data_IF_978085648715
#
_entry.id   IF_978085648715
#
_cell.length_a   1.000
_cell.length_b   1.000
_cell.length_c   1.000
_cell.angle_alpha   90.00
_cell.angle_beta   90.00
_cell.angle_gamma   90.00
#
_symmetry.space_group_name_H-M   'P 1'
#
loop_
_entity.id
_entity.type
_entity.pdbx_description
1 polymer ?
#
# COMPACT_ATOMS: atom_id res chain seq x y z
N UNK A 1 -12.46 16.37 3.47
CA UNK A 1 -12.32 15.04 4.05
C UNK A 1 -13.03 14.93 4.92
N UNK A 2 -13.83 14.50 4.96
CA UNK A 2 -15.20 13.72 5.76
C UNK A 2 -14.83 12.83 6.95
N UNK A 3 -13.77 12.16 7.02
CA UNK A 3 -13.47 11.18 7.91
C UNK A 3 -12.25 10.47 7.47
N UNK A 4 -11.02 10.48 8.73
CA UNK A 4 -10.30 9.60 8.72
C UNK A 4 -9.28 9.01 10.13
N UNK A 5 -8.95 8.31 9.96
CA UNK A 5 -8.83 7.79 11.61
C UNK A 5 -7.55 6.93 11.67
N UNK A 6 -6.65 6.33 12.73
CA UNK A 6 -5.73 5.63 12.83
C UNK A 6 -5.62 4.84 14.08
N UNK A 7 -5.62 3.17 14.23
CA UNK A 7 -5.46 2.66 15.56
C UNK A 7 -4.27 3.45 16.19
N UNK A 8 -4.76 2.97 17.53
CA UNK A 8 -4.06 3.33 18.59
C UNK A 8 -2.54 2.07 18.81
N UNK A 9 -3.01 1.15 18.35
CA UNK A 9 -1.85 0.01 18.67
C UNK A 9 -0.17 0.13 17.99
N UNK A 10 0.03 1.51 17.23
CA UNK A 10 1.31 1.16 16.47
C UNK A 10 1.67 2.54 16.43
N UNK A 11 2.84 3.33 16.75
CA UNK A 11 3.28 4.62 16.59
C UNK A 11 3.51 4.72 14.91
N UNK A 12 3.80 4.00 14.51
CA UNK A 12 4.03 4.29 12.89
C UNK A 12 2.75 4.90 12.22
N UNK A 13 1.46 4.54 12.70
CA UNK A 13 0.20 5.10 12.10
C UNK A 13 0.39 6.59 12.67
N UNK A 14 0.84 7.20 13.39
CA UNK A 14 0.89 8.50 13.85
C UNK A 14 1.74 9.65 12.77
N UNK A 15 2.85 8.63 12.08
CA UNK A 15 3.61 9.09 10.94
C UNK A 15 2.93 9.35 9.44
N UNK A 16 2.26 8.66 9.30
CA UNK A 16 0.97 8.46 8.20
C UNK A 16 0.08 9.73 8.12
N UNK A 17 -0.45 9.50 9.42
CA UNK A 17 -1.49 10.72 9.62
C UNK A 17 -0.64 12.13 9.44
N UNK A 18 0.17 12.07 9.97
CA UNK A 18 0.83 13.75 10.14
C UNK A 18 1.37 13.90 8.53
N UNK A 19 1.76 12.84 7.81
CA UNK A 19 1.84 13.22 6.68
C UNK A 19 0.63 13.17 5.35
N UNK A 20 -0.06 12.95 5.42
CA UNK A 20 -1.78 13.09 5.27
C UNK A 20 -1.90 14.80 5.76
N UNK A 21 -1.83 14.97 7.28
CA UNK A 21 -2.62 16.21 7.52
C UNK A 21 -1.37 17.66 7.10
N UNK A 22 -0.26 17.27 6.78
CA UNK A 22 0.91 18.01 6.27
C UNK A 22 -0.02 18.56 4.81
N UNK A 23 0.07 17.75 4.02
CA UNK A 23 -0.43 17.62 2.53
C UNK A 23 -1.86 18.44 2.35
N UNK A 24 -2.29 18.14 3.40
CA UNK A 24 -4.56 18.12 3.12
C UNK A 24 -3.89 20.07 4.18
N UNK A 25 -3.33 20.50 4.65
CA UNK A 25 -3.00 21.76 5.61
C UNK A 25 -2.67 22.76 4.32
N UNK A 26 -1.33 22.06 3.65
CA UNK A 26 -0.59 23.01 2.20
C UNK A 26 -1.73 22.94 1.29
N UNK A 27 -2.56 22.26 0.91
CA UNK A 27 -4.20 22.17 -0.01
C UNK A 27 -4.92 22.89 0.13
N UNK A 28 -5.34 23.45 1.36
CA UNK A 28 -6.40 24.01 2.04
C UNK A 28 -7.64 23.29 2.22
N UNK A 29 -7.35 21.70 1.93
CA UNK A 29 -7.96 20.93 2.31
C UNK A 29 -8.62 20.55 4.15
N UNK A 30 -9.85 20.75 4.48
CA UNK A 30 -10.24 20.71 5.86
C UNK A 30 -10.68 18.76 5.92
N UNK A 31 -10.02 18.80 7.01
CA UNK A 31 -10.45 17.34 7.48
C UNK A 31 -10.84 16.78 8.58
N UNK A 32 -11.96 15.84 8.97
CA UNK A 32 -12.57 15.76 10.34
C UNK A 32 -12.06 14.02 10.81
N UNK A 33 -11.21 14.43 12.34
CA UNK A 33 -10.77 12.59 12.20
C UNK A 33 -11.98 11.96 13.07
N UNK A 34 -12.14 10.89 12.82
CA UNK A 34 -12.98 9.68 13.48
C UNK A 34 -12.52 8.71 14.26
N UNK A 35 -12.70 8.54 15.49
CA UNK A 35 -14.04 10.22 16.01
C UNK A 35 -13.43 10.08 17.33
N UNK A 36 -14.22 11.03 17.50
CA UNK A 36 -14.40 11.01 19.34
C UNK A 36 -15.84 11.04 19.88
N UNK A 37 -15.73 11.65 20.90
CA UNK A 37 -17.03 11.54 21.56
C UNK A 37 -18.08 9.86 22.69
N UNK A 38 -18.74 10.40 22.92
CA UNK A 38 -19.37 9.29 24.35
C UNK A 38 -19.68 7.78 23.44
N UNK A 39 -19.44 6.87 24.47
CA UNK A 39 -19.89 5.34 24.07
C UNK A 39 -19.04 4.49 23.16
N UNK A 40 -17.98 5.10 22.68
CA UNK A 40 -16.76 4.21 22.36
C UNK A 40 -16.20 2.78 22.96
N UNK A 41 -16.21 3.33 23.96
CA UNK A 41 -15.67 1.99 24.60
C UNK A 41 -14.10 1.76 24.68
N UNK A 42 -13.68 0.76 23.91
CA UNK A 42 -12.50 0.27 23.45
C UNK A 42 -11.71 0.12 22.29
N UNK A 43 -12.56 0.93 21.50
CA UNK A 43 -12.64 1.36 19.98
C UNK A 43 -11.33 2.26 19.38
N UNK A 44 -10.47 1.46 18.96
CA UNK A 44 -9.25 1.35 18.71
C UNK A 44 -8.48 2.55 18.01
N UNK A 45 -9.76 3.29 17.32
CA UNK A 45 -9.93 4.75 16.72
C UNK A 45 -10.07 5.44 16.98
N UNK A 46 -11.04 5.53 18.18
CA UNK A 46 -11.15 6.75 18.90
C UNK A 46 -10.16 7.43 19.75
N UNK A 47 -10.37 9.00 19.33
CA UNK A 47 -9.67 9.86 20.75
C UNK A 47 -10.13 10.21 21.48
N UNK A 48 -11.63 9.82 21.73
CA UNK A 48 -12.05 10.05 22.83
C UNK A 48 -11.32 9.70 24.41
N UNK A 49 -10.86 10.66 25.08
CA UNK A 49 -10.20 10.63 26.53
C UNK A 49 -10.68 9.41 27.22
N UNK A 50 -9.57 8.33 27.53
CA UNK A 50 -10.26 7.25 28.57
C UNK A 50 -9.74 7.13 30.23
N UNK A 51 -10.89 7.68 31.00
CA UNK A 51 -10.18 8.20 32.45
C UNK A 51 -8.82 9.51 32.41
N UNK A 52 -9.51 9.89 31.64
CA UNK A 52 -9.00 11.41 31.59
C UNK A 52 -7.32 11.06 30.64
N UNK A 53 -6.94 10.70 30.03
CA UNK A 53 -6.00 10.21 29.66
C UNK A 53 -6.60 10.22 27.97
N UNK A 54 -5.46 11.25 27.20
CA UNK A 54 -5.66 11.43 25.65
C UNK A 54 -5.03 10.47 25.10
N UNK A 55 -5.74 9.96 23.90
CA UNK A 55 -5.51 8.87 23.00
C UNK A 55 -4.34 8.65 22.63
N UNK A 56 -3.60 8.36 21.96
CA UNK A 56 -2.15 8.22 21.25
C UNK A 56 -2.11 8.80 20.09
N UNK A 57 -2.95 9.27 19.36
CA UNK A 57 -3.43 9.85 18.04
C UNK A 57 -2.97 11.67 18.26
N UNK A 58 -3.71 12.38 19.30
CA UNK A 58 -4.15 13.92 19.90
C UNK A 58 -2.59 14.20 19.88
N UNK A 59 -1.11 13.57 20.04
CA UNK A 59 0.34 14.40 19.98
C UNK A 59 0.06 14.73 18.27
N UNK A 60 -0.39 14.12 17.37
CA UNK A 60 -0.47 14.48 16.11
C UNK A 60 -1.22 15.07 15.48
N UNK A 61 -2.21 15.07 16.11
CA UNK A 61 -3.74 15.94 15.54
C UNK A 61 -3.53 17.34 16.53
N UNK A 62 -3.17 17.60 17.34
CA UNK A 62 -2.91 18.88 18.24
C UNK A 62 -2.28 19.88 17.42
N UNK A 63 -1.59 19.08 16.33
CA UNK A 63 -0.11 20.13 15.75
C UNK A 63 -0.93 20.92 14.24
N UNK A 64 -2.06 20.40 13.71
CA UNK A 64 -2.85 20.78 12.64
C UNK A 64 -4.48 21.80 13.01
N UNK A 65 -4.83 22.11 14.52
CA UNK A 65 -5.80 23.00 14.88
C UNK A 65 -5.65 24.39 14.35
N UNK A 66 -4.43 25.04 14.21
CA UNK A 66 -4.72 26.11 13.40
C UNK A 66 -5.06 26.06 12.10
N UNK A 67 -6.20 27.23 11.87
CA UNK A 67 -6.68 27.31 10.93
C UNK A 67 -6.69 28.79 10.54
N UNK A 68 -5.74 29.73 9.93
CA UNK A 68 -5.02 30.82 9.79
C UNK A 68 -4.28 30.46 9.00
N UNK A 69 -4.04 29.20 8.01
CA UNK A 69 -2.91 29.42 6.88
C UNK A 69 -3.76 29.14 5.41
N UNK A 70 -5.01 29.45 6.02
CA UNK A 70 -6.43 29.10 4.72
C UNK A 70 -7.28 30.02 4.91
N UNK A 71 -7.53 31.02 3.93
CA UNK A 71 -9.19 31.92 3.68
C UNK A 71 -10.22 31.20 3.14
N UNK A 72 -10.02 30.14 2.94
CA UNK A 72 -11.04 29.18 1.54
C UNK A 72 -10.50 27.81 1.74
N UNK A 73 -12.19 26.88 1.25
CA UNK A 73 -11.41 25.79 1.51
C UNK A 73 -10.92 25.40 -0.65
N UNK A 74 -9.80 24.48 -0.03
CA UNK A 74 -8.85 24.57 -1.36
C UNK A 74 -10.05 23.19 -2.59
N UNK A 75 -9.23 23.30 -3.16
CA UNK A 75 -7.62 23.20 -3.44
C UNK A 75 -7.04 24.34 -3.54
N UNK A 76 -6.16 24.67 -3.57
CA UNK A 76 -4.90 25.69 -3.77
C UNK A 76 -4.91 25.80 -5.34
N UNK A 77 -5.14 26.75 -6.04
CA UNK A 77 -4.97 26.55 -7.68
C UNK A 77 -3.28 26.30 -7.36
N UNK A 78 -2.88 25.24 -8.88
CA UNK A 78 -1.35 25.27 -8.96
C UNK A 78 -0.99 26.48 -9.34
N UNK A 79 0.16 27.07 -8.54
CA UNK A 79 0.53 28.35 -9.30
C UNK A 79 1.28 28.89 -7.38
N UNK A 80 0.97 28.38 -6.38
CA UNK A 80 1.20 28.77 -5.24
C UNK A 80 2.29 27.85 -4.64
N UNK A 81 3.17 27.80 -5.03
CA UNK A 81 4.77 26.66 -3.96
C UNK A 81 5.21 27.96 -3.97
N UNK A 82 5.06 28.09 -2.70
CA UNK A 82 6.39 29.12 -1.88
C UNK A 82 7.37 27.54 -1.04
N UNK A 83 8.54 27.60 -1.36
CA UNK A 83 9.40 26.64 -1.13
C UNK A 83 10.00 27.12 0.11
N UNK A 84 10.02 26.83 1.44
CA UNK A 84 10.40 27.06 2.54
C UNK A 84 11.88 27.07 2.44
N UNK A 85 12.41 28.70 2.22
CA UNK A 85 13.59 28.71 2.76
C UNK A 85 14.12 28.97 4.51
N UNK A 86 14.86 28.31 5.41
CA UNK A 86 15.36 28.28 6.65
C UNK A 86 15.40 29.31 7.61
N UNK A 87 14.66 30.18 8.08
CA UNK A 87 15.32 31.84 8.91
C UNK A 87 14.68 31.88 10.19
N UNK A 88 14.71 31.36 11.65
CA UNK A 88 15.41 31.83 12.19
C UNK A 88 13.96 32.39 13.03
N UNK A 89 14.46 32.94 14.89
CA UNK A 89 13.06 33.42 15.36
C UNK A 89 13.09 35.00 15.90
N UNK A 90 12.26 35.37 16.16
CA UNK A 90 12.01 36.48 16.84
C UNK A 90 10.80 37.10 17.24
N UNK A 91 10.75 37.95 18.35
CA UNK A 91 9.95 37.96 19.49
C UNK A 91 9.12 39.27 19.57
N UNK A 92 7.95 38.83 20.11
CA UNK A 92 7.22 40.37 21.14
C UNK A 92 6.00 40.57 19.79
N UNK A 93 4.75 40.96 20.48
CA UNK A 93 4.15 41.02 21.39
C UNK A 93 2.54 40.71 21.72
N UNK A 94 1.86 40.67 22.64
CA UNK A 94 0.39 40.46 23.32
C UNK A 94 0.20 42.28 22.85
N UNK A 95 -1.42 42.51 23.00
CA UNK A 95 -2.47 42.41 23.82
C UNK A 95 -3.52 42.46 23.66
N UNK A 96 -4.61 42.11 24.47
CA UNK A 96 -6.08 42.97 24.84
C UNK A 96 -7.26 42.06 23.65
N UNK A 97 -7.91 41.08 24.21
CA UNK A 97 -8.97 40.91 24.77
C UNK A 97 -10.39 41.24 24.40
N UNK A 98 -11.37 40.83 24.45
CA UNK A 98 -12.68 41.10 25.07
C UNK A 98 -13.75 39.85 24.93
N UNK A 99 -14.15 39.14 25.90
CA UNK A 99 -15.53 37.96 25.95
C UNK A 99 -17.22 39.18 25.71
N UNK A 100 -18.26 38.37 25.90
CA UNK A 100 -19.04 37.15 25.77
C UNK A 100 -20.40 37.34 25.17
N UNK A 101 -20.81 36.29 24.96
CA UNK A 101 -22.33 36.25 25.31
C UNK A 101 -23.11 34.94 24.72
N UNK A 102 -22.98 33.89 25.42
CA UNK A 102 -24.30 33.94 25.99
C UNK A 102 -25.29 32.85 24.94
N UNK A 103 -26.08 32.04 24.96
CA UNK A 103 -27.16 31.76 24.57
C UNK A 103 -27.42 30.31 24.77
N UNK A 104 -28.72 30.06 25.59
CA UNK A 104 -28.68 28.25 26.55
C UNK A 104 -30.43 27.63 25.58
N UNK A 105 -30.08 26.82 25.59
CA UNK A 105 -31.55 26.25 25.05
C UNK A 105 -31.05 24.63 24.07
N UNK A 106 -31.19 23.43 24.66
CA UNK A 106 -32.44 22.68 25.33
C UNK A 106 -33.10 21.28 23.78
N UNK A 107 -32.61 20.33 24.13
CA UNK A 107 -33.29 19.06 23.77
C UNK A 107 -34.10 19.16 22.67
N UNK A 108 -34.07 17.96 22.13
CA UNK A 108 -35.30 16.50 21.70
C UNK A 108 -34.20 15.79 20.69
N UNK A 109 -34.74 14.63 21.04
CA UNK A 109 -34.15 13.10 20.55
C UNK A 109 -35.44 12.32 20.90
N UNK A 110 -36.00 11.19 20.37
CA UNK A 110 -35.54 10.27 19.63
C UNK A 110 -36.33 10.35 18.26
N UNK A 111 -35.80 9.81 16.62
CA UNK A 111 -35.90 8.85 15.93
C UNK A 111 -34.82 7.89 15.56
N UNK A 112 -35.58 6.44 15.73
CA UNK A 112 -35.28 5.68 14.97
C UNK A 112 -35.04 5.20 13.68
N UNK A 113 -33.86 5.38 12.99
CA UNK A 113 -34.13 5.00 11.50
C UNK A 113 -32.58 4.15 11.10
N UNK A 114 -32.84 2.85 10.88
CA UNK A 114 -31.83 1.35 10.48
C UNK A 114 -31.35 1.93 9.52
N UNK A 115 -30.27 2.24 9.20
CA UNK A 115 -29.62 2.73 8.09
C UNK A 115 -29.55 1.73 6.91
N UNK A 116 -29.83 1.86 5.75
CA UNK A 116 -29.62 0.63 5.07
C UNK A 116 -28.41 0.29 4.53
N UNK A 117 -28.24 -1.09 4.00
CA UNK A 117 -26.96 -2.31 3.77
C UNK A 117 -25.73 -0.92 2.81
N UNK A 118 -24.89 -0.75 3.15
CA UNK A 118 -23.91 0.20 2.79
C UNK A 118 -23.28 -0.72 1.87
N UNK A 119 -23.22 0.25 0.84
CA UNK A 119 -22.56 -0.06 -1.30
C UNK A 119 -20.73 -0.30 -0.86
N UNK A 120 -20.54 -1.43 -1.20
CA UNK A 120 -18.52 -1.63 -1.41
C UNK A 120 -18.51 -0.25 -2.54
N UNK A 121 -17.41 0.34 -0.94
CA UNK A 121 -16.30 1.23 -1.76
C UNK A 121 -15.17 0.82 -2.76
N UNK A 122 -15.65 0.79 -4.08
CA UNK A 122 -14.60 0.50 -5.52
C UNK A 122 -12.87 1.05 -5.07
N UNK A 123 -11.82 0.33 -3.93
CA UNK A 123 -10.46 1.64 -4.55
C UNK A 123 -9.72 0.64 -5.20
N UNK A 124 -8.91 1.34 -6.10
CA UNK A 124 -8.57 0.93 -7.36
C UNK A 124 -6.59 0.43 -6.70
N UNK A 125 -6.49 -0.99 -7.44
CA UNK A 125 -4.97 -1.45 -6.55
C UNK A 125 -3.98 -0.47 -7.15
N UNK A 126 -2.72 -0.78 -6.29
CA UNK A 126 -1.85 0.26 -5.94
C UNK A 126 -0.54 -0.98 -6.53
N UNK A 127 0.48 -0.89 -7.59
CA UNK A 127 1.49 -1.37 -7.69
C UNK A 127 2.35 -1.41 -6.48
N UNK A 128 3.04 -2.09 -5.85
CA UNK A 128 4.08 -2.85 -5.02
C UNK A 128 5.11 -2.49 -5.87
N UNK A 129 6.35 -2.23 -4.69
CA UNK A 129 7.71 -2.11 -5.77
C UNK A 129 8.61 -3.22 -5.70
N UNK A 130 7.79 -4.44 -5.36
CA UNK A 130 7.90 -5.61 -5.81
C UNK A 130 7.60 -6.45 -7.09
N UNK A 131 6.85 -5.74 -8.00
CA UNK A 131 6.10 -5.90 -9.43
C UNK A 131 5.12 -7.32 -8.46
N UNK A 132 4.84 -7.35 -7.53
CA UNK A 132 3.81 -7.66 -6.84
C UNK A 132 2.63 -7.26 -6.57
N UNK A 133 1.82 -7.97 -7.76
CA UNK A 133 0.13 -7.02 -7.25
C UNK A 133 -0.33 -7.40 -6.25
N UNK A 134 -1.05 -6.35 -5.61
CA UNK A 134 -1.42 -6.48 -4.13
C UNK A 134 -2.94 -5.79 -4.72
N UNK A 135 -3.86 -6.10 -4.11
CA UNK A 135 -5.12 -6.35 -3.75
C UNK A 135 -5.49 -5.87 -2.39
N UNK A 136 -6.37 -4.74 -2.00
CA UNK A 136 -7.54 -5.13 -1.44
C UNK A 136 -8.57 -6.22 -0.66
N UNK A 137 -8.61 -6.59 0.03
CA UNK A 137 -9.91 -7.38 0.43
C UNK A 137 -10.58 -7.00 1.25
N UNK A 138 -11.81 -7.60 0.28
CA UNK A 138 -13.52 -6.70 0.54
C UNK A 138 -13.97 -6.62 1.85
N UNK A 139 -14.45 -6.16 2.36
CA UNK A 139 -14.88 -5.74 4.20
C UNK A 139 -16.21 -6.76 3.80
N UNK A 140 -16.41 -7.72 3.77
CA UNK A 140 -18.22 -8.88 3.33
C UNK A 140 -17.75 -9.30 5.35
N UNK A 141 -18.27 -9.06 5.94
CA UNK A 141 -19.23 -10.34 6.77
C UNK A 141 -20.21 -10.34 7.23
N UNK A 142 -20.57 -12.14 7.16
CA UNK A 142 -21.95 -12.68 7.08
C UNK A 142 -21.56 -14.06 7.35
N UNK A 143 -22.85 -14.74 7.33
CA UNK A 143 -22.80 -15.94 7.59
C UNK A 143 -21.62 -17.13 6.51
N UNK A 144 -21.69 -16.21 5.98
CA UNK A 144 -20.27 -17.28 5.31
C UNK A 144 -18.80 -16.88 5.04
N UNK A 145 -18.82 -15.41 5.37
CA UNK A 145 -17.53 -14.51 5.49
C UNK A 145 -17.34 -13.42 6.52
N UNK A 146 -16.41 -13.40 7.02
CA UNK A 146 -15.42 -12.54 7.92
C UNK A 146 -14.41 -11.48 7.23
N UNK A 147 -14.61 -10.12 7.14
CA UNK A 147 -13.79 -9.84 6.84
C UNK A 147 -13.24 -9.90 5.11
N UNK A 148 -14.18 -10.59 4.46
CA UNK A 148 -13.68 -10.67 2.94
C UNK A 148 -13.24 -12.29 3.02
N UNK A 149 -12.55 -12.87 4.40
CA UNK A 149 -12.29 -14.08 4.07
C UNK A 149 -13.31 -15.49 4.47
N UNK A 150 -13.61 -16.48 3.47
CA UNK A 150 -14.40 -17.31 3.31
C UNK A 150 -14.56 -18.10 4.76
N UNK A 151 -15.29 -18.21 5.71
CA UNK A 151 -15.31 -19.01 6.83
C UNK A 151 -15.11 -20.46 6.55
N UNK A 152 -15.65 -20.95 5.54
CA UNK A 152 -15.89 -22.82 5.32
C UNK A 152 -14.04 -23.58 4.76
N UNK A 153 -13.38 -22.67 4.28
CA UNK A 153 -12.27 -22.40 3.31
C UNK A 153 -10.92 -21.35 2.84
N UNK A 154 -10.04 -21.38 2.86
CA UNK A 154 -8.75 -20.39 2.62
C UNK A 154 -9.36 -19.66 1.46
N UNK A 155 -10.52 -19.00 1.55
CA UNK A 155 -11.07 -18.35 0.41
C UNK A 155 -11.21 -16.61 0.79
N UNK A 156 -10.65 -15.89 -0.08
CA UNK A 156 -10.51 -14.61 0.14
C UNK A 156 -11.56 -13.79 -1.13
N UNK A 157 -12.15 -13.09 -0.79
CA UNK A 157 -12.92 -11.62 -1.61
C UNK A 157 -11.95 -10.64 -1.96
N UNK A 158 -11.79 -10.47 -3.51
CA UNK A 158 -11.34 -9.13 -3.57
C UNK A 158 -12.21 -8.57 -5.04
N UNK A 159 -11.87 -7.11 -5.46
CA UNK A 159 -12.58 -6.53 -6.39
C UNK A 159 -12.17 -7.56 -7.19
N UNK A 160 -13.26 -7.28 -8.68
CA UNK A 160 -13.12 -8.37 -9.71
C UNK A 160 -12.50 -7.15 -11.17
N UNK A 161 -11.47 -6.17 -10.40
CA UNK A 161 -10.57 -5.25 -11.49
C UNK A 161 -9.99 -6.10 -12.50
N UNK A 162 -9.65 -5.52 -13.63
CA UNK A 162 -9.06 -5.93 -14.79
C UNK A 162 -7.38 -6.38 -14.63
N UNK A 163 -6.62 -5.65 -13.73
CA UNK A 163 -5.48 -6.17 -12.96
C UNK A 163 -5.35 -7.41 -12.07
N UNK A 164 -6.47 -6.83 -10.80
CA UNK A 164 -6.99 -8.35 -10.21
C UNK A 164 -7.42 -9.94 -10.75
N UNK A 165 -8.24 -9.43 -11.97
CA UNK A 165 -8.77 -10.98 -13.32
C UNK A 165 -6.79 -11.37 -13.62
N UNK A 166 -6.14 -10.29 -14.14
CA UNK A 166 -4.74 -10.50 -14.42
C UNK A 166 -3.72 -11.18 -13.73
N UNK A 167 -3.97 -10.93 -12.94
CA UNK A 167 -2.80 -11.49 -11.46
C UNK A 167 -2.97 -12.76 -10.87
N UNK A 168 -4.29 -13.06 -10.32
CA UNK A 168 -4.90 -13.32 -9.42
C UNK A 168 -5.55 -14.77 -10.01
N UNK A 169 -4.45 -15.66 -10.83
CA UNK A 169 -4.96 -16.65 -11.27
C UNK A 169 -4.75 -17.93 -10.57
N UNK A 170 -5.02 -19.30 -11.31
CA UNK A 170 -4.65 -20.71 -10.23
C UNK A 170 -3.42 -20.47 -10.44
N UNK A 171 -2.54 -21.31 -9.38
CA UNK A 171 -1.59 -21.79 -9.45
C UNK A 171 -0.39 -20.58 -9.12
N UNK A 172 -0.69 -19.41 -9.40
CA UNK A 172 0.09 -18.46 -8.54
C UNK A 172 0.27 -18.46 -7.14
N UNK A 173 0.71 -17.41 -6.36
CA UNK A 173 1.03 -17.74 -4.40
C UNK A 173 0.43 -15.96 -4.40
N UNK A 174 -0.36 -16.50 -3.29
CA UNK A 174 0.14 -15.11 -2.43
C UNK A 174 0.70 -15.04 -1.15
N UNK A 175 1.01 -13.65 -0.47
CA UNK A 175 1.16 -13.86 0.89
C UNK A 175 -0.28 -13.04 1.39
N UNK A 176 -0.25 -14.11 2.89
CA UNK A 176 -1.20 -13.36 3.69
C UNK A 176 -0.72 -11.88 4.87
N UNK A 177 -1.50 -11.66 5.69
CA UNK A 177 -1.05 -10.56 6.23
C UNK A 177 0.10 -11.50 7.61
N UNK A 178 -0.29 -12.38 7.99
CA UNK A 178 0.39 -13.33 8.99
C UNK A 178 1.76 -13.57 8.30
N UNK A 179 2.06 -13.38 7.02
CA UNK A 179 3.38 -13.70 6.30
C UNK A 179 3.31 -14.75 5.61
N UNK A 180 2.51 -16.04 5.78
CA UNK A 180 2.04 -17.49 5.39
C UNK A 180 1.93 -17.10 3.62
N UNK A 181 2.75 -17.94 3.08
CA UNK A 181 2.45 -17.72 1.44
C UNK A 181 1.72 -19.52 1.01
N UNK A 182 0.70 -18.95 0.17
CA UNK A 182 -0.30 -20.33 -0.49
C UNK A 182 -0.54 -20.19 -1.86
N UNK A 183 -0.84 -20.89 -2.50
CA UNK A 183 -0.92 -21.13 -3.77
C UNK A 183 -2.27 -21.17 -3.76
N UNK A 184 -2.65 -20.58 -4.71
CA UNK A 184 -4.26 -20.25 -5.43
C UNK A 184 -4.53 -21.37 -6.36
N UNK A 185 -5.42 -22.00 -5.78
CA UNK A 185 -6.38 -23.28 -6.14
C UNK A 185 -7.32 -22.92 -6.67
N UNK A 186 -8.28 -22.27 -7.08
CA UNK A 186 -9.66 -21.99 -7.35
C UNK A 186 -9.53 -20.35 -7.88
N UNK A 187 -10.36 -19.74 -8.66
CA UNK A 187 -10.89 -18.93 -8.55
C UNK A 187 -11.76 -18.13 -9.12
N UNK A 188 -12.86 -17.54 -8.64
CA UNK A 188 -14.25 -17.16 -8.93
C UNK A 188 -14.88 -16.02 -9.32
N UNK A 189 -15.11 -15.65 -10.63
CA UNK A 189 -15.48 -14.27 -10.97
C UNK A 189 -17.13 -14.12 -10.86
N UNK A 190 -17.37 -12.91 -10.28
CA UNK A 190 -18.24 -12.48 -10.41
C UNK A 190 -18.61 -10.99 -10.17
N UNK A 191 -19.26 -10.34 -9.36
CA UNK A 191 -19.52 -9.21 -8.91
C UNK A 191 -18.58 -8.70 -8.57
N UNK A 192 -17.49 -9.54 -7.41
CA UNK A 192 -16.07 -9.33 -6.88
C UNK A 192 -15.93 -11.20 -7.40
N UNK A 193 -14.25 -10.99 -6.52
CA UNK A 193 -13.66 -12.13 -7.80
C UNK A 193 -13.14 -12.82 -5.91
N UNK A 194 -13.33 -14.39 -5.89
CA UNK A 194 -13.03 -15.09 -5.20
C UNK A 194 -11.93 -15.80 -5.17
N UNK A 195 -11.09 -15.81 -4.49
CA UNK A 195 -9.58 -16.25 -4.74
C UNK A 195 -9.38 -17.23 -3.46
N UNK A 196 -9.43 -18.72 -4.06
CA UNK A 196 -9.83 -20.05 -3.06
C UNK A 196 -7.60 -20.56 -3.17
N UNK A 197 -7.23 -20.82 -2.08
CA UNK A 197 -5.81 -20.90 -1.66
C UNK A 197 -6.23 -22.89 -1.21
N UNK A 198 -4.85 -23.10 -1.19
CA UNK A 198 -5.08 -24.37 -0.95
C UNK A 198 -4.77 -24.61 1.02
N UNK A 199 -4.96 -25.43 1.26
CA UNK A 199 -4.99 -26.13 2.59
C UNK A 199 -6.16 -25.23 4.07
N UNK A 200 -6.10 -25.67 4.85
CA UNK A 200 -6.64 -25.28 5.96
C UNK A 200 -7.29 -24.19 5.61
N UNK A 201 -8.94 -23.57 6.18
CA UNK A 201 -9.31 -22.50 6.18
C UNK A 201 -8.39 -21.74 7.38
N UNK A 202 -8.50 -19.57 6.88
CA UNK A 202 -7.72 -18.97 7.35
C UNK A 202 -8.75 -18.33 8.70
N UNK A 203 -7.80 -17.22 9.31
CA UNK A 203 -9.24 -16.55 10.39
C UNK A 203 -8.92 -15.09 9.82
N UNK A 204 -10.15 -15.30 9.40
CA UNK A 204 -10.51 -13.45 8.81
C UNK A 204 -10.31 -12.18 9.62
N UNK A 205 -10.03 -12.30 11.09
CA UNK A 205 -10.08 -11.30 11.75
C UNK A 205 -8.55 -11.20 11.82
N UNK A 206 -7.54 -12.75 11.33
CA UNK A 206 -6.07 -11.95 11.65
C UNK A 206 -5.82 -11.85 10.30
N UNK A 207 -5.93 -12.47 8.82
CA UNK A 207 -5.80 -12.28 7.27
C UNK A 207 -6.54 -11.16 6.60
N UNK A 208 -7.99 -11.36 6.65
CA UNK A 208 -8.95 -10.30 6.24
C UNK A 208 -8.77 -8.81 6.38
N UNK A 209 -9.67 -8.10 5.68
CA UNK A 209 -10.10 -6.55 5.74
C UNK A 209 -9.56 -6.27 7.27
N UNK A 210 -8.62 -5.17 7.35
CA UNK A 210 -7.99 -4.23 6.32
C UNK A 210 -6.66 -4.58 5.49
N UNK A 211 -6.35 -6.15 5.63
CA UNK A 211 -5.08 -6.52 4.75
C UNK A 211 -5.46 -6.59 3.39
N UNK A 212 -4.58 -6.45 3.13
CA UNK A 212 -4.10 -6.54 1.32
C UNK A 212 -3.56 -8.51 1.72
N UNK A 213 -4.48 -8.74 -0.17
CA UNK A 213 -3.85 -9.81 -0.90
C UNK A 213 -2.67 -9.69 -1.65
N UNK A 214 -1.41 -10.05 -1.48
CA UNK A 214 -0.62 -9.77 -2.35
C UNK A 214 0.60 -11.07 -2.64
N UNK A 215 0.39 -10.52 -4.43
CA UNK A 215 1.15 -12.02 -5.46
C UNK A 215 2.33 -11.96 -4.70
N UNK A 216 2.94 -13.02 -4.52
CA UNK A 216 4.10 -13.87 -4.31
C UNK A 216 4.65 -14.24 -5.60
N UNK A 217 5.19 -13.78 -6.56
CA UNK A 217 5.90 -14.22 -7.63
C UNK A 217 6.85 -15.12 -7.17
N UNK A 218 6.60 -17.15 -7.48
CA UNK A 218 7.16 -17.81 -7.22
C UNK A 218 8.57 -17.47 -8.01
N UNK A 219 9.86 -17.84 -7.46
CA UNK A 219 11.34 -17.58 -8.15
C UNK A 219 10.75 -19.05 -8.86
N UNK A 220 11.14 -19.02 -10.62
CA UNK A 220 11.24 -19.96 -11.38
C UNK A 220 12.38 -20.75 -11.72
N UNK A 221 13.81 -19.36 -11.31
CA UNK A 221 15.11 -19.75 -11.10
C UNK A 221 15.87 -18.87 -10.77
N UNK A 222 16.97 -18.66 -10.01
CA UNK A 222 18.18 -18.14 -10.17
C UNK A 222 18.80 -18.32 -10.01
N UNK A 223 19.97 -17.46 -11.09
CA UNK A 223 21.21 -17.04 -11.55
C UNK A 223 22.17 -16.11 -11.41
N UNK A 224 23.76 -17.07 -11.06
CA UNK A 224 24.38 -16.17 -11.20
C UNK A 224 24.29 -15.26 -12.24
N UNK A 225 25.09 -13.37 -12.40
CA UNK A 225 25.51 -13.10 -13.36
C UNK A 225 27.01 -13.24 -13.68
N UNK A 226 27.00 -13.00 -14.88
CA UNK A 226 28.82 -13.16 -15.74
C UNK A 226 29.21 -11.66 -15.29
N UNK A 227 31.02 -12.15 -14.41
CA UNK A 227 31.79 -11.97 -14.54
C UNK A 227 32.18 -10.83 -16.07
N UNK A 228 31.47 -10.39 -16.85
CA UNK A 228 31.77 -9.31 -17.96
C UNK A 228 31.99 -8.05 -17.65
N UNK A 229 33.25 -7.42 -17.34
CA UNK A 229 33.95 -6.02 -17.54
C UNK A 229 34.41 -5.35 -18.71
N UNK A 230 33.59 -4.45 -19.68
CA UNK A 230 34.17 -3.78 -20.94
C UNK A 230 33.36 -2.53 -21.13
N UNK A 231 33.76 -1.95 -22.65
CA UNK A 231 33.57 -0.85 -22.87
C UNK A 231 31.56 -0.88 -22.69
N UNK A 232 31.31 -1.96 -22.83
CA UNK A 232 29.33 -1.94 -23.05
C UNK A 232 29.29 -2.68 -21.66
N UNK A 233 29.78 -3.47 -20.88
CA UNK A 233 29.46 -4.27 -19.82
C UNK A 233 30.16 -4.08 -18.50
N UNK A 234 29.45 -3.45 -17.43
CA UNK A 234 30.27 -3.43 -15.64
C UNK A 234 29.32 -4.96 -14.93
N UNK A 235 29.82 -5.61 -14.80
CA UNK A 235 30.04 -6.41 -13.64
C UNK A 235 28.77 -7.30 -14.54
N UNK A 236 28.86 -7.84 -15.34
CA UNK A 236 27.62 -8.24 -16.24
C UNK A 236 26.38 -7.56 -16.67
N UNK A 237 26.29 -6.12 -16.29
CA UNK A 237 25.20 -5.41 -16.43
C UNK A 237 25.47 -4.54 -17.30
N UNK A 238 24.86 -4.06 -18.63
CA UNK A 238 25.05 -3.74 -19.84
C UNK A 238 25.18 -1.91 -19.27
N UNK A 239 26.05 -1.43 -20.09
CA UNK A 239 25.73 0.38 -19.56
C UNK A 239 24.63 0.91 -20.14
N UNK A 240 24.36 0.79 -21.91
CA UNK A 240 23.50 1.36 -22.40
C UNK A 240 21.96 1.41 -22.39
N UNK A 241 21.68 0.02 -21.59
CA UNK A 241 20.50 0.23 -21.50
C UNK A 241 19.91 -1.39 -20.07
N UNK A 242 19.04 -1.26 -19.48
CA UNK A 242 18.61 -1.60 -18.17
C UNK A 242 18.97 -3.65 -18.61
N UNK A 243 19.98 -4.45 -18.80
CA UNK A 243 20.40 -5.32 -19.31
C UNK A 243 21.26 -6.08 -18.49
N UNK A 244 21.51 -7.67 -18.16
CA UNK A 244 22.38 -8.61 -17.72
C UNK A 244 22.67 -9.43 -18.14
N UNK A 245 23.98 -10.10 -18.30
CA UNK A 245 24.30 -11.27 -18.82
C UNK A 245 24.25 -12.30 -17.82
N UNK A 246 23.65 -13.46 -18.30
CA UNK A 246 23.95 -14.74 -17.48
C UNK A 246 23.92 -16.01 -18.14
N UNK A 247 24.35 -17.08 -17.46
CA UNK A 247 24.77 -18.24 -18.68
C UNK A 247 23.66 -19.13 -19.30
N UNK A 248 23.80 -19.27 -20.23
CA UNK A 248 22.98 -20.28 -21.44
C UNK A 248 22.56 -21.24 -20.93
N UNK A 249 22.28 -21.40 -19.10
CA UNK A 249 21.92 -22.85 -19.20
C UNK A 249 20.61 -23.24 -19.76
N UNK A 250 19.64 -24.62 -19.70
CA UNK A 250 18.69 -24.50 -19.70
C UNK A 250 17.48 -24.40 -19.05
N UNK A 251 18.17 -23.85 -17.78
CA UNK A 251 17.07 -23.81 -16.44
C UNK A 251 17.03 -22.17 -16.67
N UNK A 252 18.10 -21.64 -17.07
CA UNK A 252 17.85 -19.76 -16.95
C UNK A 252 17.06 -19.82 -18.55
N UNK A 253 17.54 -20.28 -19.89
CA UNK A 253 16.58 -20.34 -20.80
C UNK A 253 15.04 -20.73 -20.72
N UNK A 254 14.60 -21.61 -19.64
CA UNK A 254 13.56 -21.83 -19.62
C UNK A 254 12.71 -21.22 -18.62
N UNK A 255 13.36 -19.97 -17.42
CA UNK A 255 12.69 -19.01 -16.83
C UNK A 255 12.78 -18.06 -17.11
N UNK A 256 14.20 -17.32 -17.66
CA UNK A 256 14.26 -15.93 -18.19
C UNK A 256 13.72 -15.97 -19.72
N UNK A 257 12.04 -15.89 -19.47
CA UNK A 257 11.83 -15.43 -21.29
C UNK A 257 11.32 -13.83 -20.96
N UNK A 258 11.10 -13.39 -22.19
CA UNK A 258 10.05 -11.90 -22.46
C UNK A 258 8.71 -12.05 -22.07
N UNK A 259 8.43 -11.08 -21.68
CA UNK A 259 7.08 -10.88 -20.57
C UNK A 259 7.23 -11.58 -19.36
N UNK A 260 8.51 -12.35 -18.75
CA UNK A 260 8.84 -12.49 -17.39
C UNK A 260 8.96 -11.73 -16.43
N UNK A 261 9.33 -11.81 -15.08
CA UNK A 261 9.74 -10.70 -14.55
C UNK A 261 11.27 -11.02 -13.90
N UNK A 262 12.19 -10.12 -13.54
CA UNK A 262 13.40 -10.48 -13.05
C UNK A 262 13.35 -9.46 -11.59
N UNK A 263 13.64 -10.56 -10.98
CA UNK A 263 14.33 -9.23 -9.25
C UNK A 263 15.67 -9.19 -9.24
N UNK A 264 16.05 -7.80 -9.03
CA UNK A 264 17.55 -7.76 -8.89
C UNK A 264 17.69 -7.70 -7.49
N UNK A 265 19.17 -7.50 -7.52
CA UNK A 265 19.52 -7.74 -6.04
C UNK A 265 19.29 -6.63 -4.63
N UNK A 266 18.56 -5.61 -5.05
CA UNK A 266 18.22 -4.34 -4.67
C UNK A 266 16.69 -4.96 -4.13
N UNK A 267 16.30 -6.13 -4.55
CA UNK A 267 14.93 -5.97 -4.54
C UNK A 267 13.84 -5.89 -5.38
N UNK A 268 14.13 -4.83 -6.32
CA UNK A 268 13.54 -4.33 -7.26
C UNK A 268 12.74 -5.10 -8.41
N UNK A 269 11.82 -5.06 -8.92
CA UNK A 269 11.37 -6.42 -9.83
C UNK A 269 11.00 -5.76 -11.13
N UNK A 270 11.78 -6.17 -12.00
CA UNK A 270 11.40 -5.15 -13.41
C UNK A 270 11.16 -6.35 -14.64
N UNK A 271 9.92 -5.59 -15.42
CA UNK A 271 9.53 -6.68 -16.64
C UNK A 271 10.30 -7.07 -17.11
N UNK A 272 11.19 -8.47 -18.13
CA UNK A 272 11.62 -8.73 -19.57
C UNK A 272 11.11 -7.89 -20.21
N UNK A 273 11.60 -7.39 -20.86
CA UNK A 273 11.41 -6.76 -22.00
C UNK A 273 11.86 -8.25 -23.23
N UNK A 274 12.89 -8.36 -23.43
CA UNK A 274 13.74 -8.85 -24.77
C UNK A 274 14.90 -10.05 -23.99
N UNK A 275 14.90 -11.09 -24.71
CA UNK A 275 15.72 -11.93 -24.50
C UNK A 275 16.19 -12.58 -25.72
N UNK A 276 18.24 -12.69 -25.53
CA UNK A 276 18.75 -13.39 -26.94
C UNK A 276 19.43 -14.20 -26.21
N UNK A 277 19.46 -15.16 -26.84
CA UNK A 277 19.88 -16.36 -26.33
C UNK A 277 21.17 -16.63 -27.34
N UNK A 278 22.41 -17.36 -26.41
CA UNK A 278 23.56 -17.75 -27.45
C UNK A 278 24.14 -18.39 -26.20
N UNK A 279 25.54 -18.77 -25.84
CA UNK A 279 26.41 -19.49 -25.30
C UNK A 279 25.94 -17.94 -23.55
N UNK A 280 25.85 -17.86 -24.06
CA UNK A 280 25.44 -16.63 -22.48
C UNK A 280 24.15 -15.94 -22.88
N UNK A 281 23.31 -15.82 -21.68
CA UNK A 281 22.16 -15.36 -22.21
C UNK A 281 22.09 -13.91 -22.05
N UNK A 282 21.43 -13.03 -22.60
CA UNK A 282 21.62 -11.12 -22.36
C UNK A 282 20.14 -11.17 -22.17
N UNK A 283 19.97 -10.95 -21.07
CA UNK A 283 18.25 -10.79 -20.46
C UNK A 283 17.80 -8.91 -20.37
N UNK A 284 17.32 -8.51 -21.19
CA UNK A 284 16.94 -6.83 -21.14
C UNK A 284 15.35 -7.17 -20.74
N UNK A 285 15.53 -5.76 -19.68
CA UNK A 285 14.71 -5.29 -18.60
C UNK A 285 13.98 -4.16 -19.01
N UNK A 286 12.81 -3.33 -18.70
CA UNK A 286 11.93 -2.21 -18.86
C UNK A 286 12.88 -1.20 -17.99
N UNK A 287 12.30 0.00 -18.71
CA UNK A 287 13.43 1.03 -17.82
C UNK A 287 14.26 1.51 -18.29
N UNK A 288 15.18 2.37 -17.32
CA UNK A 288 16.09 2.78 -17.39
C UNK A 288 17.64 2.10 -17.07
N UNK A 289 18.47 2.59 -17.67
CA UNK A 289 19.84 1.44 -17.34
C UNK A 289 19.96 1.58 -15.68
N UNK A 290 20.10 0.27 -15.45
CA UNK A 290 20.90 -0.05 -14.04
C UNK A 290 22.53 -0.24 -13.72
N UNK A 291 22.86 0.66 -12.36
CA UNK A 291 24.06 0.18 -12.38
C UNK A 291 25.10 -0.63 -12.03
N UNK A 292 25.56 -1.47 -12.92
CA UNK A 292 26.29 -2.73 -12.25
C UNK A 292 27.38 -2.70 -10.91
N UNK A 293 27.22 -1.78 -10.61
CA UNK A 293 28.19 -1.55 -8.86
C UNK A 293 27.26 -2.56 -8.23
N UNK A 294 25.73 -2.11 -8.54
CA UNK A 294 25.49 -1.95 -7.31
C UNK A 294 24.36 -3.36 -7.17
N UNK A 295 23.97 -3.68 -8.96
CA UNK A 295 23.01 -5.03 -9.10
C UNK A 295 23.89 -5.99 -9.94
N UNK A 296 25.06 -5.57 -10.28
CA UNK A 296 26.21 -7.03 -11.20
C UNK A 296 26.65 -7.76 -10.28
N UNK A 297 27.54 -9.10 -11.00
CA UNK A 297 28.48 -9.78 -10.75
C UNK A 297 29.42 -9.40 -9.19
N UNK A 298 29.45 -10.14 -7.66
CA UNK A 298 28.59 -11.59 -8.16
C UNK A 298 27.46 -11.87 -7.49
N UNK A 299 26.79 -10.71 -7.60
CA UNK A 299 25.10 -11.24 -7.25
C UNK A 299 23.96 -11.59 -8.03
N UNK A 300 23.61 -12.07 -7.73
CA UNK A 300 21.98 -12.96 -8.11
C UNK A 300 21.05 -12.33 -8.96
N UNK A 301 20.54 -13.38 -10.13
CA UNK A 301 19.05 -12.55 -10.43
C UNK A 301 18.10 -13.46 -10.21
N UNK A 302 16.40 -13.33 -9.72
CA UNK A 302 16.09 -14.39 -9.77
C UNK A 302 14.92 -13.80 -10.62
N UNK A 303 14.93 -15.16 -11.90
CA UNK A 303 13.20 -15.00 -12.22
C UNK A 303 12.16 -15.46 -12.00
N UNK A 304 11.24 -14.61 -11.72
CA UNK A 304 9.90 -14.66 -11.30
C UNK A 304 8.78 -15.24 -12.08
N UNK A 305 8.28 -16.26 -11.57
CA UNK A 305 6.58 -16.39 -12.57
C UNK A 305 5.94 -15.02 -12.37
N UNK A 306 5.41 -14.57 -13.72
CA UNK A 306 3.86 -14.10 -14.21
C UNK A 306 2.78 -14.03 -13.00
#
# INVERSE_FOLDING_TARGET
IGEFGVPDNNPRWNILMDNMLTYLKENCVPASYWAAGPGWGNYFMSVEPVNGQDRPQWPTLKKYMDSSSCTEIGPKKAGASTTPTPSTPSVGTTPVATTPSTGTGSSTAPSTSVPPAATPVTTTPVAGADGAVSSVINNFTNADWLNGVYRKKAGFSIPATAANKAAFIVGASVRLANGEVRKISAVQIGTNMAVYLEGAPVNGSIVGYPNKLALVSAVLATSPINDFTNADWLNGVYRKKAGFSIPGTSTNQAAFKAGGSVRLATGEVRKITYVQAGKNLAVYLDGAPVNGSTVGYPKTLAALAN
#
